data_IF_602732661997
#
_entry.id   IF_602732661997
#
_cell.length_a   1.000
_cell.length_b   1.000
_cell.length_c   1.000
_cell.angle_alpha   90.00
_cell.angle_beta   90.00
_cell.angle_gamma   90.00
#
_symmetry.space_group_name_H-M   'P 1'
#
loop_
_entity.id
_entity.type
_entity.pdbx_description
1 polymer ?
#
# COMPACT_ATOMS: atom_id res chain seq x y z
N UNK A 1 33.43 -14.69 18.31
CA UNK A 1 32.43 -14.91 17.24
C UNK A 1 33.71 -15.20 15.74
N UNK A 2 33.79 -15.74 15.14
CA UNK A 2 34.33 -16.13 14.17
C UNK A 2 33.48 -15.50 12.38
N UNK A 3 34.82 -15.09 11.66
CA UNK A 3 33.99 -14.28 10.54
C UNK A 3 32.91 -15.12 9.78
N UNK A 4 33.56 -16.43 9.94
CA UNK A 4 32.67 -18.18 9.37
C UNK A 4 31.54 -17.89 9.87
N UNK A 5 31.02 -17.58 10.99
CA UNK A 5 29.49 -18.17 11.81
C UNK A 5 28.94 -16.42 11.11
N UNK A 6 29.79 -15.56 11.37
CA UNK A 6 29.11 -13.97 11.25
C UNK A 6 28.18 -14.20 9.07
N UNK A 7 29.30 -14.95 8.42
CA UNK A 7 28.79 -15.05 7.25
C UNK A 7 27.89 -16.32 6.78
N UNK A 8 28.00 -17.32 7.76
CA UNK A 8 26.88 -17.85 7.56
C UNK A 8 25.22 -17.42 8.43
N UNK A 9 25.48 -16.86 9.56
CA UNK A 9 24.18 -15.75 9.64
C UNK A 9 23.71 -15.49 8.49
N UNK A 10 24.43 -14.39 8.12
CA UNK A 10 23.84 -13.83 7.09
C UNK A 10 23.91 -14.25 6.03
N UNK A 11 24.05 -15.25 5.29
CA UNK A 11 23.68 -16.57 4.41
C UNK A 11 22.11 -17.05 4.93
N UNK A 12 21.82 -17.00 6.13
CA UNK A 12 20.65 -17.87 6.59
C UNK A 12 19.60 -16.76 6.32
N UNK A 13 20.21 -15.74 7.03
CA UNK A 13 19.10 -14.06 6.79
C UNK A 13 18.75 -14.04 5.18
N UNK A 14 19.48 -14.46 3.93
CA UNK A 14 19.68 -14.41 2.67
C UNK A 14 19.77 -13.08 2.41
N UNK A 15 20.98 -12.25 3.23
CA UNK A 15 21.55 -11.04 3.20
C UNK A 15 23.17 -11.39 1.92
N UNK A 16 23.36 -12.71 2.17
CA UNK A 16 24.54 -13.40 1.41
C UNK A 16 24.51 -14.50 0.31
N UNK A 17 24.72 -14.54 -0.07
CA UNK A 17 24.36 -16.08 -0.93
C UNK A 17 26.17 -16.75 -1.72
N UNK A 18 26.30 -17.86 -1.38
CA UNK A 18 27.65 -18.47 -2.01
C UNK A 18 27.42 -19.02 -3.31
N UNK A 19 28.42 -18.87 -3.90
CA UNK A 19 28.85 -19.79 -5.17
C UNK A 19 29.85 -20.44 -5.05
N UNK A 20 29.79 -21.87 -5.17
CA UNK A 20 31.05 -22.61 -4.66
C UNK A 20 32.30 -22.82 -5.70
N UNK A 21 33.43 -22.25 -5.35
CA UNK A 21 34.38 -22.16 -5.81
C UNK A 21 34.83 -20.56 -6.05
N UNK A 22 33.44 -19.31 -5.85
CA UNK A 22 33.94 -18.02 -6.04
C UNK A 22 33.66 -17.04 -5.22
N UNK A 23 33.31 -17.87 -4.22
CA UNK A 23 33.34 -17.19 -3.02
C UNK A 23 31.96 -16.83 -2.56
N UNK A 24 31.67 -15.26 -1.85
CA UNK A 24 30.71 -14.99 -0.82
C UNK A 24 30.26 -13.66 -1.02
N UNK A 25 28.90 -13.64 -1.48
CA UNK A 25 28.49 -12.38 -2.27
C UNK A 25 27.46 -12.07 -1.67
N UNK A 26 27.18 -10.42 -1.86
CA UNK A 26 25.92 -9.68 -1.03
C UNK A 26 25.30 -10.05 -1.81
N UNK A 27 24.03 -10.31 -1.35
CA UNK A 27 22.99 -10.46 -2.69
C UNK A 27 22.17 -8.87 -2.89
N UNK A 28 22.42 -8.81 -4.07
CA UNK A 28 22.25 -7.59 -4.31
C UNK A 28 20.63 -7.25 -4.40
N UNK A 29 20.11 -6.28 -3.45
CA UNK A 29 18.62 -5.99 -2.93
C UNK A 29 17.79 -6.19 -4.14
N UNK A 30 18.22 -6.17 -5.72
CA UNK A 30 17.11 -5.85 -6.54
C UNK A 30 16.38 -6.99 -6.99
N UNK A 31 16.78 -8.14 -6.66
CA UNK A 31 16.14 -9.27 -6.80
C UNK A 31 14.97 -10.34 -5.58
N UNK A 32 15.39 -9.13 -4.05
CA UNK A 32 14.36 -9.17 -3.39
C UNK A 32 13.52 -7.91 -3.90
N UNK A 33 12.75 -7.62 -5.45
CA UNK A 33 11.50 -7.11 -5.06
C UNK A 33 10.63 -8.14 -4.16
N UNK A 34 10.63 -8.21 -3.01
CA UNK A 34 9.74 -8.34 -2.45
C UNK A 34 8.40 -7.41 -2.78
N UNK A 35 7.34 -7.74 -3.76
CA UNK A 35 6.43 -6.70 -4.32
C UNK A 35 6.49 -5.45 -3.41
N UNK A 36 7.49 -4.76 -3.48
CA UNK A 36 6.97 -3.86 -2.49
C UNK A 36 5.53 -3.36 -2.74
N UNK A 37 5.13 -2.87 -1.21
CA UNK A 37 3.46 -2.41 -1.20
C UNK A 37 3.97 -1.03 -1.48
N UNK A 38 3.91 -1.02 -2.88
CA UNK A 38 4.45 0.19 -3.41
C UNK A 38 3.58 0.93 -2.72
N UNK A 39 3.55 2.50 -1.96
CA UNK A 39 2.51 3.46 -1.66
C UNK A 39 2.07 4.05 -3.04
N UNK A 40 1.28 4.51 -3.55
CA UNK A 40 0.83 5.26 -4.61
C UNK A 40 1.89 6.32 -4.84
N UNK A 41 2.43 7.31 -4.05
CA UNK A 41 3.72 7.97 -4.32
C UNK A 41 4.82 7.67 -4.83
N UNK A 42 5.31 6.22 -4.34
CA UNK A 42 5.80 5.12 -5.07
C UNK A 42 5.96 4.91 -6.29
N UNK A 43 4.93 4.10 -6.32
CA UNK A 43 5.02 3.79 -8.06
C UNK A 43 4.85 4.81 -9.18
N UNK A 44 4.41 6.60 -9.00
CA UNK A 44 4.60 7.43 -9.52
C UNK A 44 6.16 7.90 -9.75
N UNK A 45 6.86 8.15 -8.49
CA UNK A 45 8.16 8.04 -8.35
C UNK A 45 9.11 6.97 -9.17
N UNK A 46 8.81 5.51 -9.73
CA UNK A 46 9.30 4.93 -10.24
C UNK A 46 9.10 5.19 -11.93
N UNK A 47 7.97 5.72 -12.16
CA UNK A 47 7.51 6.34 -13.26
C UNK A 47 8.36 7.53 -13.95
N UNK A 48 9.59 8.44 -12.84
CA UNK A 48 9.89 9.21 -13.05
C UNK A 48 9.24 10.76 -13.26
N UNK A 49 7.73 10.36 -12.71
CA UNK A 49 6.82 11.52 -12.06
C UNK A 49 7.09 12.29 -11.00
N UNK A 50 6.78 13.33 -11.14
CA UNK A 50 6.80 13.75 -9.61
C UNK A 50 5.13 13.57 -8.82
N UNK A 51 5.01 12.94 -7.21
CA UNK A 51 3.61 12.64 -6.75
C UNK A 51 3.68 13.96 -5.98
N UNK A 52 2.44 14.23 -5.78
CA UNK A 52 1.74 14.88 -4.61
C UNK A 52 0.45 14.72 -4.40
N UNK A 53 -0.20 15.03 -3.30
CA UNK A 53 -0.91 14.50 -2.17
C UNK A 53 -2.20 15.40 -1.93
N UNK A 54 -3.06 15.45 -1.93
CA UNK A 54 -4.04 16.07 -1.22
C UNK A 54 -5.09 15.33 0.25
N UNK A 55 -5.22 15.18 1.19
CA UNK A 55 -6.28 14.53 1.73
C UNK A 55 -7.19 15.60 1.65
N UNK A 56 -8.75 14.73 1.28
CA UNK A 56 -9.66 15.21 1.22
C UNK A 56 -10.26 15.25 2.70
N UNK A 57 -10.30 14.15 3.00
CA UNK A 57 -10.80 14.32 4.41
C UNK A 57 -10.65 12.63 5.09
N UNK A 58 -10.56 13.07 6.51
CA UNK A 58 -10.00 12.08 7.79
C UNK A 58 -11.03 12.27 8.50
N UNK A 59 -12.13 11.22 8.98
CA UNK A 59 -12.86 10.89 9.80
C UNK A 59 -13.06 9.84 10.86
N UNK A 60 -13.62 9.60 11.93
CA UNK A 60 -14.00 8.39 12.54
C UNK A 60 -15.37 7.81 11.70
N UNK A 61 -15.84 6.78 11.99
CA UNK A 61 -16.64 6.34 11.53
C UNK A 61 -16.80 4.58 12.12
N UNK A 62 -18.22 3.96 12.48
CA UNK A 62 -18.79 2.81 12.66
C UNK A 62 -18.51 1.75 11.55
N UNK A 63 -17.80 0.98 11.82
CA UNK A 63 -17.72 -0.08 10.56
C UNK A 63 -19.18 -0.95 10.22
N UNK A 64 -19.72 -0.75 9.20
CA UNK A 64 -20.69 -1.46 8.66
C UNK A 64 -20.25 -3.19 8.90
N UNK A 65 -21.15 -4.23 8.27
CA UNK A 65 -20.95 -5.84 8.11
C UNK A 65 -19.32 -6.13 7.00
N UNK A 66 -19.64 -5.22 5.82
CA UNK A 66 -18.80 -5.10 4.83
C UNK A 66 -17.57 -5.06 5.53
N UNK A 67 -16.77 -3.69 6.43
CA UNK A 67 -15.76 -3.51 6.45
C UNK A 67 -15.15 -4.05 7.88
N UNK A 68 -16.49 -4.44 8.60
CA UNK A 68 -15.89 -5.54 9.82
C UNK A 68 -15.52 -6.68 9.43
N UNK A 69 -15.95 -7.54 8.41
CA UNK A 69 -15.51 -9.14 7.65
C UNK A 69 -14.29 -8.56 6.96
N UNK A 70 -13.98 -7.54 6.44
CA UNK A 70 -12.39 -7.10 5.58
C UNK A 70 -11.52 -7.03 6.39
N UNK A 71 -11.59 -6.18 7.55
CA UNK A 71 -10.55 -5.88 8.53
C UNK A 71 -10.48 -7.17 9.75
N UNK A 72 -11.49 -8.14 10.31
CA UNK A 72 -11.39 -9.22 10.81
C UNK A 72 -12.02 -8.66 12.09
N UNK A 73 -12.92 -7.21 12.59
CA UNK A 73 -13.53 -6.41 13.55
C UNK A 73 -14.90 -6.89 13.73
N UNK A 74 -15.41 -6.02 14.58
CA UNK A 74 -16.73 -6.29 15.03
C UNK A 74 -17.74 -5.74 14.47
N UNK A 75 -18.78 -5.42 13.48
CA UNK A 75 -19.58 -4.46 13.30
C UNK A 75 -19.65 -3.19 14.43
N UNK A 76 -20.12 -2.20 13.85
CA UNK A 76 -20.12 -0.70 14.72
C UNK A 76 -18.30 -0.47 15.75
N UNK A 77 -17.70 -1.45 15.26
CA UNK A 77 -16.35 -1.02 15.76
C UNK A 77 -15.82 0.58 15.09
N UNK A 78 -14.86 1.11 15.80
CA UNK A 78 -14.37 2.40 15.11
C UNK A 78 -13.90 2.25 14.46
N UNK A 79 -13.60 3.19 13.44
CA UNK A 79 -12.57 3.09 12.05
C UNK A 79 -12.13 4.20 11.74
N UNK A 80 -11.26 4.65 11.09
CA UNK A 80 -10.72 6.17 10.52
C UNK A 80 -11.06 5.39 8.56
N UNK A 81 -11.79 6.64 8.19
CA UNK A 81 -11.84 7.08 7.21
C UNK A 81 -10.88 8.06 6.24
N UNK A 82 -9.35 7.58 5.45
CA UNK A 82 -9.08 8.83 4.63
C UNK A 82 -9.38 8.65 3.84
N UNK A 83 -9.70 9.81 2.80
CA UNK A 83 -9.94 10.25 1.69
C UNK A 83 -8.86 10.85 0.70
N UNK A 84 -8.13 10.57 -0.22
CA UNK A 84 -7.25 11.65 -0.78
C UNK A 84 -6.89 11.46 -2.27
N UNK A 85 -6.76 12.29 -2.70
CA UNK A 85 -6.30 12.68 -4.34
C UNK A 85 -4.81 12.54 -4.61
N UNK A 86 -4.54 11.97 -5.09
CA UNK A 86 -3.13 11.85 -6.11
C UNK A 86 -2.67 12.26 -6.93
N UNK A 87 -1.74 13.04 -7.13
CA UNK A 87 -1.03 13.50 -8.72
C UNK A 87 0.14 13.18 -9.08
N UNK A 88 0.64 13.05 -10.21
CA UNK A 88 1.57 12.64 -10.89
C UNK A 88 1.86 14.10 -11.84
N UNK A 89 3.19 14.88 -11.83
CA UNK A 89 3.53 16.34 -12.32
C UNK A 89 2.06 17.25 -12.08
N UNK A 90 1.28 17.21 -10.98
CA UNK A 90 0.07 17.81 -10.82
C UNK A 90 -0.86 17.76 -11.47
N UNK A 91 -0.88 16.36 -12.41
CA UNK A 91 -2.47 15.53 -12.57
C UNK A 91 -2.96 15.25 -11.34
N UNK A 92 -4.18 14.79 -11.76
CA UNK A 92 -5.02 14.07 -10.57
C UNK A 92 -5.27 12.79 -11.15
N UNK A 93 -5.37 11.94 -10.83
CA UNK A 93 -4.58 10.44 -11.07
C UNK A 93 -5.25 9.38 -10.81
N UNK A 94 -5.44 9.33 -9.33
CA UNK A 94 -6.13 8.94 -8.42
C UNK A 94 -7.17 9.22 -7.00
N UNK A 95 -7.77 8.96 -7.08
CA UNK A 95 -9.02 8.62 -5.89
C UNK A 95 -9.00 7.64 -4.84
N UNK A 96 -8.45 7.81 -3.92
CA UNK A 96 -8.04 6.76 -2.53
C UNK A 96 -9.65 6.85 -1.89
N UNK A 97 -9.72 5.68 -0.80
CA UNK A 97 -10.19 5.81 0.60
C UNK A 97 -9.95 4.47 1.06
N UNK A 98 -8.83 4.91 1.97
CA UNK A 98 -8.25 3.77 2.71
C UNK A 98 -9.22 3.68 4.55
N UNK A 99 -9.38 2.54 4.86
CA UNK A 99 -10.30 2.59 6.11
C UNK A 99 -9.51 1.79 7.13
N UNK A 100 -9.21 2.00 8.65
CA UNK A 100 -8.04 1.36 9.28
C UNK A 100 -8.99 1.74 10.39
N UNK A 101 -8.56 -0.03 11.50
CA UNK A 101 -9.51 -0.07 13.10
C UNK A 101 -8.80 1.06 13.70
N UNK A 102 -9.51 1.82 14.32
CA UNK A 102 -8.93 2.76 15.19
C UNK A 102 -8.47 2.38 16.40
N UNK A 103 -9.14 1.43 17.06
CA UNK A 103 -8.62 0.22 18.45
C UNK A 103 -7.01 0.64 18.00
N UNK A 104 -6.61 -0.09 16.62
CA UNK A 104 -5.04 -0.25 16.31
C UNK A 104 -4.10 0.61 16.11
N UNK A 105 -4.68 1.82 15.76
CA UNK A 105 -4.42 2.74 15.21
C UNK A 105 -4.57 3.98 16.02
N UNK A 106 -4.55 4.06 17.64
CA UNK A 106 -5.28 5.22 18.65
C UNK A 106 -4.51 6.65 17.95
N UNK A 107 -5.53 7.72 18.09
CA UNK A 107 -4.94 8.93 17.12
C UNK A 107 -3.97 9.03 16.24
N UNK A 108 -4.54 8.14 15.15
CA UNK A 108 -4.02 8.11 13.72
C UNK A 108 -4.92 9.62 13.05
N UNK A 109 -5.69 10.11 13.66
CA UNK A 109 -6.23 11.26 13.39
C UNK A 109 -5.61 12.67 13.30
N UNK A 110 -4.51 12.67 14.17
CA UNK A 110 -3.36 13.75 14.73
C UNK A 110 -2.52 14.17 13.62
N UNK A 111 -2.72 13.00 12.83
CA UNK A 111 -1.12 12.98 11.50
C UNK A 111 -1.86 13.98 10.34
N UNK A 112 -0.85 14.86 9.45
CA UNK A 112 -1.45 15.14 8.65
C UNK A 112 -0.85 14.55 7.44
N UNK A 113 -1.81 14.05 6.49
CA UNK A 113 -1.39 12.83 5.88
C UNK A 113 -1.28 13.52 4.37
N UNK A 114 -1.22 14.66 4.31
CA UNK A 114 -1.01 15.83 2.77
C UNK A 114 0.68 15.26 2.48
N UNK A 115 1.66 15.28 3.69
CA UNK A 115 3.09 15.94 3.34
C UNK A 115 3.53 14.33 3.84
N UNK A 116 2.82 13.71 4.40
CA UNK A 116 3.37 12.19 5.00
C UNK A 116 3.05 11.00 4.38
N UNK A 117 3.51 9.35 4.12
CA UNK A 117 2.82 8.43 3.62
C UNK A 117 2.10 7.82 5.06
N UNK A 118 0.55 7.34 4.93
CA UNK A 118 0.38 6.57 5.59
C UNK A 118 1.02 5.44 5.74
N UNK A 119 1.61 4.77 4.99
CA UNK A 119 2.82 3.31 5.48
C UNK A 119 4.19 3.60 6.77
N UNK A 120 4.16 5.15 5.69
CA UNK A 120 5.22 5.80 7.03
C UNK A 120 4.93 6.04 8.12
N UNK A 121 4.01 6.46 8.16
CA UNK A 121 3.46 6.71 9.78
C UNK A 121 2.66 5.19 10.12
N UNK A 122 2.90 4.12 9.57
CA UNK A 122 2.06 3.18 10.36
C UNK A 122 3.33 2.51 10.24
N UNK A 123 4.50 2.43 9.71
CA UNK A 123 5.69 1.63 10.25
C UNK A 123 6.74 2.13 11.30
N UNK A 124 6.77 3.55 11.11
CA UNK A 124 7.40 4.73 12.14
C UNK A 124 6.75 4.87 13.58
N UNK A 125 5.67 4.90 13.62
CA UNK A 125 4.70 5.22 15.11
C UNK A 125 3.51 3.94 15.75
N UNK A 126 3.67 3.22 14.65
CA UNK A 126 2.77 2.10 15.60
C UNK A 126 3.42 0.57 14.61
N UNK A 127 4.78 0.53 14.69
CA UNK A 127 5.58 -0.42 14.42
C UNK A 127 4.78 -1.82 13.29
N UNK A 128 4.14 -0.92 12.47
CA UNK A 128 3.04 -1.59 11.72
C UNK A 128 3.63 -1.82 10.42
N UNK A 129 4.49 -2.72 9.86
CA UNK A 129 4.93 -3.12 8.49
C UNK A 129 4.30 -3.78 7.40
N UNK A 130 3.60 -3.52 6.28
CA UNK A 130 2.99 -4.56 5.40
C UNK A 130 3.75 -5.46 4.52
N UNK A 131 3.19 -6.54 5.37
CA UNK A 131 3.46 -8.22 4.81
C UNK A 131 2.95 -8.47 3.25
N UNK A 132 1.90 -8.34 3.07
CA UNK A 132 0.83 -9.05 2.09
C UNK A 132 -0.01 -8.02 1.85
N UNK A 133 -0.55 -7.65 0.37
CA UNK A 133 -1.90 -6.94 0.19
C UNK A 133 -2.59 -8.00 -0.95
N UNK A 134 -3.75 -7.96 -0.79
CA UNK A 134 -4.63 -8.58 -1.44
C UNK A 134 -5.96 -8.04 -2.32
N UNK A 135 -5.72 -7.94 -2.89
CA UNK A 135 -6.07 -7.06 -4.31
C UNK A 135 -7.39 -7.54 -5.67
N UNK A 136 -8.20 -6.92 -5.63
CA UNK A 136 -9.05 -7.24 -6.64
C UNK A 136 -9.07 -5.82 -8.02
N UNK A 137 -9.06 -6.21 -8.98
CA UNK A 137 -9.16 -4.91 -9.75
C UNK A 137 -10.24 -5.29 -10.96
N UNK A 138 -10.92 -3.99 -11.02
CA UNK A 138 -12.01 -3.55 -11.71
C UNK A 138 -12.32 -2.86 -13.01
N UNK A 139 -12.65 -3.25 -14.03
CA UNK A 139 -12.53 -2.06 -15.26
C UNK A 139 -14.70 -1.43 -14.97
N UNK A 140 -13.98 -0.18 -14.70
CA UNK A 140 -15.17 0.65 -14.13
C UNK A 140 -15.72 1.69 -15.06
N UNK A 141 -16.72 2.78 -14.97
CA UNK A 141 -16.78 4.38 -15.78
C UNK A 141 -16.84 4.90 -14.55
N UNK A 142 -16.22 6.09 -14.46
CA UNK A 142 -16.29 7.27 -14.08
C UNK A 142 -17.54 7.71 -13.87
N UNK A 143 -18.24 7.92 -12.25
CA UNK A 143 -19.00 8.42 -12.27
C UNK A 143 -19.19 9.87 -12.41
N UNK A 144 -20.13 11.12 -11.72
CA UNK A 144 -20.21 12.10 -11.90
C UNK A 144 -19.23 12.53 -11.24
N UNK A 145 -18.68 11.93 -9.62
CA UNK A 145 -18.57 12.48 -8.42
C UNK A 145 -16.91 12.08 -8.80
N UNK A 146 -16.64 10.82 -9.03
CA UNK A 146 -15.08 10.48 -9.18
C UNK A 146 -14.45 11.25 -10.50
N UNK A 147 -15.57 11.46 -11.80
CA UNK A 147 -14.82 12.28 -12.83
C UNK A 147 -14.95 13.63 -12.92
N UNK A 148 -15.47 13.93 -11.95
CA UNK A 148 -15.39 15.73 -11.27
C UNK A 148 -14.25 15.62 -10.59
N UNK A 149 -13.59 14.68 -9.51
CA UNK A 149 -12.23 15.32 -8.41
C UNK A 149 -11.30 14.32 -9.59
N UNK A 150 -11.31 13.33 -10.45
CA UNK A 150 -10.29 13.34 -11.15
C UNK A 150 -10.06 14.00 -11.91
N UNK A 151 -10.59 15.47 -12.61
CA UNK A 151 -10.65 16.32 -13.70
C UNK A 151 -10.98 15.10 -15.51
N UNK A 152 -11.65 14.29 -14.88
CA UNK A 152 -11.60 13.14 -15.86
C UNK A 152 -13.40 13.10 -16.65
N UNK A 153 -13.34 12.59 -17.65
CA UNK A 153 -14.40 12.66 -18.46
C UNK A 153 -15.74 11.48 -17.89
N UNK A 154 -16.82 11.88 -17.66
CA UNK A 154 -17.78 11.06 -16.87
C UNK A 154 -18.02 10.14 -18.08
N UNK A 155 -17.85 8.61 -17.35
CA UNK A 155 -18.78 7.63 -18.50
C UNK A 155 -17.21 6.88 -19.22
N UNK A 156 -15.97 7.72 -18.73
CA UNK A 156 -14.89 6.86 -19.34
C UNK A 156 -14.44 6.14 -18.21
N UNK A 157 -13.41 4.88 -18.63
CA UNK A 157 -13.29 3.80 -18.20
C UNK A 157 -12.12 4.11 -17.50
N UNK A 158 -11.65 3.50 -16.18
CA UNK A 158 -11.34 3.44 -14.79
C UNK A 158 -11.02 2.09 -14.31
N UNK A 159 -9.66 2.28 -13.62
CA UNK A 159 -8.92 0.93 -12.62
C UNK A 159 -9.98 1.21 -11.55
N UNK A 160 -10.37 -0.12 -10.89
CA UNK A 160 -11.09 0.32 -9.59
C UNK A 160 -10.00 -1.00 -9.18
N UNK A 161 -9.71 -0.05 -7.83
CA UNK A 161 -8.91 -1.31 -7.02
C UNK A 161 -9.77 -1.53 -5.37
N UNK A 162 -9.82 -2.61 -5.07
CA UNK A 162 -10.40 -3.01 -3.65
C UNK A 162 -9.43 -3.48 -3.14
N UNK A 163 -8.50 -3.68 -1.96
CA UNK A 163 -7.58 -4.19 -1.50
C UNK A 163 -7.74 -4.44 0.24
N UNK A 164 -7.13 -5.57 0.81
CA UNK A 164 -6.77 -5.45 1.69
C UNK A 164 -5.14 -5.94 2.00
N UNK A 165 -5.01 -4.75 3.05
CA UNK A 165 -3.48 -5.20 3.22
C UNK A 165 -2.88 -5.88 4.77
N UNK A 166 -2.19 -6.58 4.68
CA UNK A 166 -1.97 -7.16 6.23
C UNK A 166 -0.59 -6.69 6.94
N UNK A 167 -0.63 -7.27 7.81
CA UNK A 167 0.90 -7.20 8.81
C UNK A 167 1.01 -8.56 9.03
N UNK A 168 2.18 -9.07 9.55
CA UNK A 168 1.87 -10.18 9.73
C UNK A 168 2.73 -10.22 11.40
N UNK A 169 1.67 -10.84 12.22
CA UNK A 169 2.13 -10.77 13.96
C UNK A 169 2.12 -12.05 14.08
N UNK A 170 3.16 -12.05 15.12
CA UNK A 170 3.41 -13.87 15.65
C UNK A 170 3.25 -15.17 14.72
N UNK A 171 3.41 -15.16 13.04
CA UNK A 171 3.16 -15.68 12.30
C UNK A 171 1.49 -15.82 12.17
N UNK A 172 0.68 -14.75 11.92
CA UNK A 172 -0.58 -14.74 11.69
C UNK A 172 -0.52 -13.12 10.98
N UNK A 173 -1.60 -13.01 10.16
CA UNK A 173 -1.74 -12.14 8.80
C UNK A 173 -2.98 -11.62 9.92
N UNK A 174 -2.22 -10.45 9.85
CA UNK A 174 -3.65 -9.24 10.39
C UNK A 174 -4.11 -8.27 9.61
N UNK A 175 -5.77 -7.90 9.19
CA UNK A 175 -5.77 -6.89 8.47
C UNK A 175 -5.20 -5.41 9.16
N UNK A 176 -4.75 -4.96 8.23
CA UNK A 176 -4.36 -3.56 8.62
C UNK A 176 -5.15 -2.64 7.68
N UNK A 177 -5.65 -2.57 6.82
CA UNK A 177 -6.35 -1.27 5.96
C UNK A 177 -7.06 -2.05 5.04
N UNK A 178 -8.29 -1.72 4.79
CA UNK A 178 -8.84 -1.88 3.51
C UNK A 178 -8.64 -0.42 2.80
N UNK A 179 -8.91 -0.60 1.60
CA UNK A 179 -8.89 0.59 0.29
C UNK A 179 -9.31 0.23 -0.46
N UNK A 180 -10.13 1.29 -0.71
CA UNK A 180 -10.48 1.25 -2.65
C UNK A 180 -9.65 2.60 -3.44
N UNK A 181 -9.49 2.54 -4.57
CA UNK A 181 -8.83 3.43 -5.28
C UNK A 181 -9.89 3.09 -6.56
N UNK A 182 -9.83 4.61 -7.26
CA UNK A 182 -10.01 4.69 -8.75
C UNK A 182 -8.69 5.32 -9.31
N UNK A 183 -8.36 4.93 -10.64
CA UNK A 183 -7.05 5.26 -11.26
C UNK A 183 -7.17 5.60 -12.85
N UNK A 184 -6.77 6.08 -12.78
CA UNK A 184 -6.61 6.43 -14.56
C UNK A 184 -5.18 6.13 -15.19
N UNK A 185 -4.94 4.89 -15.94
CA UNK A 185 -4.09 4.17 -16.32
C UNK A 185 -4.03 4.56 -17.28
N UNK A 186 -4.29 5.95 -18.42
CA UNK A 186 -3.22 6.49 -19.02
C UNK A 186 -1.92 7.37 -18.49
N UNK A 187 -2.20 7.22 -16.99
CA UNK A 187 -1.24 8.20 -16.08
C UNK A 187 -0.50 7.47 -15.64
N UNK A 188 -0.78 6.20 -15.05
CA UNK A 188 0.10 4.99 -14.11
C UNK A 188 -0.67 3.86 -15.50
N UNK A 189 0.46 2.91 -15.51
CA UNK A 189 0.32 1.30 -15.74
C UNK A 189 0.67 0.54 -14.32
N UNK A 190 -0.20 -0.44 -14.42
CA UNK A 190 -0.62 -1.45 -13.51
C UNK A 190 0.01 -2.51 -13.94
N UNK A 191 0.92 -3.41 -13.57
CA UNK A 191 2.01 -4.23 -14.14
C UNK A 191 1.41 -5.91 -13.18
N UNK A 192 1.70 -6.70 -13.60
CA UNK A 192 1.54 -8.22 -12.68
C UNK A 192 2.57 -8.88 -13.91
N UNK A 193 3.63 -9.12 -12.64
CA UNK A 193 4.39 -10.73 -13.78
C UNK A 193 4.23 -12.20 -12.91
N UNK A 194 4.49 -12.65 -13.86
CA UNK A 194 4.32 -14.62 -12.98
C UNK A 194 5.13 -15.19 -13.88
N UNK A 195 5.52 -15.96 -12.24
CA UNK A 195 7.20 -16.49 -13.04
C UNK A 195 6.00 -17.76 -13.06
N UNK A 196 6.94 -18.51 -14.08
CA UNK A 196 6.81 -19.95 -13.68
C UNK A 196 7.28 -20.61 -12.73
N UNK A 197 6.69 -21.48 -12.09
CA UNK A 197 7.04 -22.61 -10.81
C UNK A 197 7.98 -23.74 -12.03
#
# INVERSE_FOLDING_TARGET
MTVRKAIDELCAEGILYRIKGKGCFVRELKDQKRSHIYSFTEAVKNEGKTPSKKQLSLKTMNADAYLAEKLQITEGDEVYEIRSLYYADGVPYSLNTAVLPAERFPKLDFFDFNNRSLYEVLGSFFHTEMYRVRQTLEAVTADKEIAQMLEWKESQPLLKIKAVSYSLEENREIPVEYYEAYILTEIQNYYVEKFAV
#
